data_IF_959755103464
#
_entry.id   IF_959755103464
#
_cell.length_a   1.000
_cell.length_b   1.000
_cell.length_c   1.000
_cell.angle_alpha   90.00
_cell.angle_beta   90.00
_cell.angle_gamma   90.00
#
_symmetry.space_group_name_H-M   'P 1'
#
loop_
_entity.id
_entity.type
_entity.pdbx_description
1 polymer ?
#
# COMPACT_ATOMS: atom_id res chain seq x y z
N UNK A 1 -11.50 8.47 15.22
CA UNK A 1 -10.25 9.13 15.82
C UNK A 1 -11.36 10.70 15.90
N UNK A 2 -10.62 11.37 17.19
CA UNK A 2 -11.22 12.84 16.77
C UNK A 2 -10.38 13.84 16.29
N UNK A 3 -10.44 15.24 16.26
CA UNK A 3 -9.88 16.26 15.68
C UNK A 3 -8.16 16.48 15.96
N UNK A 4 -8.25 16.08 17.46
CA UNK A 4 -6.82 16.31 17.76
C UNK A 4 -6.18 15.53 17.29
N UNK A 5 -6.74 13.96 17.51
CA UNK A 5 -5.61 12.73 16.86
C UNK A 5 -5.07 13.26 14.70
N UNK A 6 -6.50 13.13 14.45
CA UNK A 6 -6.30 13.76 13.00
C UNK A 6 -5.27 14.47 12.65
N UNK A 7 -5.11 15.60 13.54
CA UNK A 7 -4.33 16.98 13.22
C UNK A 7 -2.81 16.45 13.41
N UNK A 8 -2.80 15.90 14.64
CA UNK A 8 -1.36 15.51 14.78
C UNK A 8 -0.99 14.15 13.80
N UNK A 9 -1.68 13.20 13.29
CA UNK A 9 -1.70 12.09 11.95
C UNK A 9 -1.00 13.17 10.77
N UNK A 10 -1.91 14.15 10.35
CA UNK A 10 -1.45 14.51 9.35
C UNK A 10 -0.09 15.69 9.40
N UNK A 11 0.11 16.45 10.30
CA UNK A 11 1.34 16.83 10.71
C UNK A 11 2.72 16.00 10.91
N UNK A 12 2.29 14.73 11.50
CA UNK A 12 3.54 13.66 11.60
C UNK A 12 3.46 13.04 10.07
N UNK A 13 2.63 12.63 9.16
CA UNK A 13 3.11 12.50 8.18
C UNK A 13 3.54 13.67 7.14
N UNK A 14 3.65 14.73 7.22
CA UNK A 14 4.54 16.05 6.68
C UNK A 14 6.13 16.38 6.94
N UNK A 15 6.13 15.64 8.57
CA UNK A 15 7.69 15.61 9.37
C UNK A 15 7.80 14.47 8.81
N UNK A 16 7.61 12.91 8.76
CA UNK A 16 8.37 11.57 8.34
C UNK A 16 8.54 11.78 7.23
N UNK A 17 7.22 12.38 5.96
CA UNK A 17 7.99 12.58 4.67
C UNK A 17 9.22 13.50 4.27
N UNK A 18 9.37 14.64 5.29
CA UNK A 18 10.64 15.64 4.98
C UNK A 18 11.85 14.93 5.56
N UNK A 19 11.87 14.32 7.13
CA UNK A 19 12.68 14.07 7.75
C UNK A 19 13.07 12.52 7.91
N UNK A 20 12.47 11.69 7.62
CA UNK A 20 12.40 10.32 8.03
C UNK A 20 12.18 10.21 8.94
N UNK A 21 11.93 8.95 9.59
CA UNK A 21 11.33 8.49 10.64
C UNK A 21 12.62 8.99 11.94
N UNK A 22 13.71 8.18 11.64
CA UNK A 22 15.06 8.96 12.49
C UNK A 22 14.78 10.17 13.13
N UNK A 23 15.06 11.11 12.01
CA UNK A 23 14.87 12.63 11.95
C UNK A 23 13.97 13.19 12.38
N UNK A 24 12.93 12.94 12.24
CA UNK A 24 11.48 13.37 12.67
C UNK A 24 11.40 13.85 14.04
N UNK A 25 10.82 15.02 14.62
CA UNK A 25 10.90 15.35 15.66
C UNK A 25 9.44 15.44 16.48
N UNK A 26 9.18 14.87 17.59
CA UNK A 26 7.96 15.42 18.38
C UNK A 26 7.54 16.50 18.45
N UNK A 27 8.53 17.25 18.52
CA UNK A 27 8.31 19.00 18.96
C UNK A 27 8.02 19.51 17.93
N UNK A 28 8.54 19.50 16.52
CA UNK A 28 8.35 19.65 15.50
C UNK A 28 6.39 19.73 15.11
N UNK A 29 6.03 17.93 15.44
CA UNK A 29 4.51 17.62 15.02
C UNK A 29 3.86 18.43 15.38
N UNK A 30 3.99 18.50 17.14
CA UNK A 30 3.39 19.41 17.86
C UNK A 30 3.17 20.49 17.54
N UNK A 31 3.61 21.34 16.94
CA UNK A 31 3.95 22.54 16.53
C UNK A 31 3.32 22.93 15.19
N UNK A 32 3.56 21.74 14.50
CA UNK A 32 2.68 21.93 13.06
C UNK A 32 1.25 21.61 13.69
N UNK A 33 1.03 20.64 14.68
CA UNK A 33 -0.79 20.16 14.77
C UNK A 33 -1.31 21.61 15.19
N UNK A 34 -0.33 22.34 15.77
CA UNK A 34 -1.13 23.36 16.83
C UNK A 34 -1.85 22.81 18.21
N UNK A 35 -0.90 21.45 18.76
CA UNK A 35 -1.24 21.46 20.10
C UNK A 35 0.34 21.32 20.89
N UNK A 36 -0.50 21.14 22.24
CA UNK A 36 1.08 20.52 23.01
C UNK A 36 1.60 19.25 23.30
N UNK A 37 2.87 19.46 23.79
CA UNK A 37 3.73 17.69 23.87
C UNK A 37 2.91 16.81 24.57
N UNK A 38 2.10 17.10 25.47
CA UNK A 38 1.21 16.30 26.36
C UNK A 38 0.30 15.50 25.85
N UNK A 39 -0.79 16.52 24.60
CA UNK A 39 -1.37 16.08 23.44
C UNK A 39 -1.00 14.48 22.72
N UNK A 40 0.45 14.81 22.44
CA UNK A 40 1.00 13.62 21.37
C UNK A 40 1.28 12.30 22.40
N UNK A 41 1.41 12.94 23.92
CA UNK A 41 1.57 11.91 24.59
C UNK A 41 0.38 11.18 25.62
N UNK A 42 -0.24 11.74 25.42
CA UNK A 42 -1.90 11.36 25.86
C UNK A 42 -2.68 10.52 24.91
N UNK A 43 -2.27 10.86 24.03
CA UNK A 43 -3.07 9.93 22.41
C UNK A 43 -1.92 8.65 21.89
N UNK A 44 -1.06 8.75 21.62
CA UNK A 44 -0.11 8.46 20.87
C UNK A 44 1.25 7.64 21.92
N UNK A 45 1.30 8.11 23.49
CA UNK A 45 2.22 8.08 23.73
C UNK A 45 3.83 8.32 23.21
N UNK A 46 4.35 7.36 22.13
CA UNK A 46 5.66 7.24 21.56
C UNK A 46 5.55 7.46 20.16
N UNK A 47 6.60 8.04 19.42
CA UNK A 47 6.80 8.33 18.30
C UNK A 47 6.89 7.42 17.28
N UNK A 48 7.20 5.96 18.22
CA UNK A 48 7.00 5.09 17.15
C UNK A 48 5.16 4.00 17.02
N UNK A 49 4.40 4.67 17.94
CA UNK A 49 3.06 4.44 18.01
C UNK A 49 2.15 5.38 17.06
N UNK A 50 2.78 6.52 17.14
CA UNK A 50 2.23 7.69 16.19
C UNK A 50 2.38 7.40 14.94
N UNK A 51 3.59 7.07 14.61
CA UNK A 51 4.24 6.53 13.08
C UNK A 51 3.03 5.29 12.61
N UNK A 52 2.70 4.31 13.45
CA UNK A 52 2.16 3.24 13.28
C UNK A 52 0.51 3.56 12.78
N UNK A 53 -0.14 4.30 13.80
CA UNK A 53 -1.23 5.04 13.78
C UNK A 53 -1.39 5.73 12.55
N UNK A 54 -0.72 6.73 12.31
CA UNK A 54 -0.28 7.29 11.16
C UNK A 54 -0.81 6.00 9.88
N UNK A 55 0.20 5.02 9.60
CA UNK A 55 0.20 4.09 9.03
C UNK A 55 -1.36 3.36 8.46
N UNK A 56 -2.14 2.93 9.65
CA UNK A 56 -3.33 2.40 9.72
C UNK A 56 -4.49 3.24 9.37
N UNK A 57 -3.98 4.52 9.62
CA UNK A 57 -5.34 5.61 9.37
C UNK A 57 -5.24 5.75 8.01
N UNK A 58 -4.01 5.45 7.41
CA UNK A 58 -4.09 5.80 5.58
C UNK A 58 -4.52 4.43 4.94
N UNK A 59 -3.60 2.85 5.37
CA UNK A 59 -4.11 1.94 4.86
C UNK A 59 -4.93 1.16 4.92
N UNK A 60 -5.61 0.85 6.22
CA UNK A 60 -6.97 0.17 6.70
C UNK A 60 -7.79 0.44 6.24
N UNK A 61 -8.01 1.38 5.62
CA UNK A 61 -9.54 2.06 4.51
C UNK A 61 -9.44 1.52 3.27
N UNK A 62 -8.75 1.71 3.20
CA UNK A 62 -7.66 0.96 1.57
C UNK A 62 -8.25 -0.72 1.33
N UNK A 63 -7.67 -1.05 2.68
CA UNK A 63 -7.56 -2.56 2.77
C UNK A 63 -8.99 -3.46 2.82
N UNK A 64 -9.96 -2.66 3.86
CA UNK A 64 -11.39 -2.98 4.09
C UNK A 64 -11.74 -2.65 2.70
N UNK A 65 -11.47 -1.77 1.66
CA UNK A 65 -12.50 -1.45 0.23
C UNK A 65 -12.27 -2.68 -0.43
N UNK A 66 -10.51 -2.99 -0.37
CA UNK A 66 -10.28 -4.45 -1.34
C UNK A 66 -10.90 -5.38 -0.98
N UNK A 67 -11.03 -5.66 0.18
CA UNK A 67 -11.56 -7.03 0.86
C UNK A 67 -13.18 -6.67 0.38
N UNK A 68 -13.58 -5.75 1.04
CA UNK A 68 -15.36 -5.83 0.64
C UNK A 68 -15.51 -6.45 -1.18
N UNK A 69 -14.36 -5.67 -1.88
CA UNK A 69 -14.59 -5.71 -3.38
C UNK A 69 -14.11 -7.03 -4.21
N UNK A 70 -13.47 -8.12 -3.05
CA UNK A 70 -12.94 -9.09 -3.52
C UNK A 70 -14.21 -9.88 -3.01
N UNK A 71 -14.69 -9.68 -1.72
CA UNK A 71 -15.93 -11.02 -1.54
C UNK A 71 -17.34 -10.87 -2.21
N UNK A 72 -17.77 -8.97 -2.27
CA UNK A 72 -18.63 -9.39 -3.27
C UNK A 72 -18.62 -9.88 -4.40
N UNK A 73 -17.42 -9.85 -5.14
CA UNK A 73 -17.34 -10.47 -6.77
C UNK A 73 -17.28 -11.76 -6.69
N UNK A 74 -16.72 -11.83 -5.32
CA UNK A 74 -16.76 -13.41 -5.30
C UNK A 74 -18.22 -14.37 -5.21
N UNK A 75 -18.76 -13.63 -4.23
CA UNK A 75 -20.44 -14.06 -3.75
C UNK A 75 -21.56 -13.78 -5.37
N UNK A 76 -20.89 -12.92 -5.92
CA UNK A 76 -21.71 -12.66 -7.49
C UNK A 76 -21.42 -13.44 -8.58
N UNK A 77 -20.27 -14.18 -8.55
CA UNK A 77 -19.61 -15.31 -9.06
C UNK A 77 -19.61 -16.68 -8.76
N UNK A 78 -20.93 -16.75 -7.71
CA UNK A 78 -21.30 -18.12 -7.31
C UNK A 78 -20.19 -18.94 -6.88
N UNK A 79 -19.12 -18.05 -6.01
CA UNK A 79 -18.18 -18.69 -5.43
C UNK A 79 -17.57 -19.70 -6.21
N UNK A 80 -17.60 -19.17 -7.49
CA UNK A 80 -16.49 -19.84 -8.60
C UNK A 80 -15.25 -18.65 -8.62
N UNK A 81 -13.89 -18.88 -9.01
CA UNK A 81 -12.85 -18.50 -8.84
C UNK A 81 -13.35 -17.05 -9.58
N UNK A 82 -12.42 -15.96 -9.70
CA UNK A 82 -12.33 -15.01 -10.17
C UNK A 82 -11.49 -15.09 -11.33
N UNK A 83 -11.82 -14.15 -12.63
CA UNK A 83 -10.70 -13.83 -13.49
C UNK A 83 -8.93 -13.15 -12.88
N UNK A 84 -8.45 -13.85 -12.97
CA UNK A 84 -6.87 -12.92 -12.21
C UNK A 84 -7.00 -11.72 -12.57
N UNK A 85 -7.25 -11.02 -13.60
CA UNK A 85 -6.65 -9.81 -13.81
C UNK A 85 -8.09 -9.03 -13.11
N UNK A 86 -8.99 -9.70 -12.80
CA UNK A 86 -9.86 -9.20 -11.70
C UNK A 86 -9.87 -8.81 -10.29
N UNK A 87 -9.20 -10.13 -9.83
CA UNK A 87 -8.30 -10.00 -8.28
C UNK A 87 -7.49 -9.07 -8.26
N UNK A 88 -6.58 -8.83 -9.27
CA UNK A 88 -5.17 -8.18 -9.25
C UNK A 88 -5.74 -6.78 -9.41
N UNK A 89 -6.97 -6.18 -9.64
CA UNK A 89 -7.61 -4.98 -10.12
C UNK A 89 -8.02 -4.45 -8.88
N UNK A 90 -8.55 -5.66 -8.06
CA UNK A 90 -9.03 -4.98 -6.81
C UNK A 90 -7.77 -4.76 -5.74
N UNK A 91 -6.41 -5.47 -5.88
CA UNK A 91 -5.51 -5.20 -5.02
C UNK A 91 -4.66 -3.93 -5.78
N UNK A 92 -4.59 -3.69 -6.72
CA UNK A 92 -4.24 -2.82 -7.62
C UNK A 92 -5.00 -1.23 -7.52
N UNK A 93 -5.90 -0.86 -8.09
CA UNK A 93 -6.77 0.65 -8.16
C UNK A 93 -7.07 0.95 -7.09
N UNK A 94 -7.69 0.50 -5.63
CA UNK A 94 -8.06 0.92 -4.97
C UNK A 94 -6.54 1.84 -4.35
N UNK A 95 -5.82 1.56 -3.88
CA UNK A 95 -4.27 1.76 -3.64
C UNK A 95 -3.82 2.89 -4.54
N UNK A 96 -4.01 2.82 -5.79
CA UNK A 96 -3.40 4.10 -7.17
C UNK A 96 -4.21 5.38 -7.39
N UNK A 97 -5.75 5.01 -6.78
CA UNK A 97 -6.69 6.40 -6.76
C UNK A 97 -6.37 6.74 -5.51
N UNK A 98 -6.41 5.95 -3.90
CA UNK A 98 -6.29 7.23 -3.15
C UNK A 98 -4.72 7.52 -2.94
N UNK A 99 -3.41 7.80 -3.69
CA UNK A 99 -2.50 8.18 -3.54
C UNK A 99 -1.50 8.98 -4.98
N UNK A 100 -2.32 8.96 -6.01
CA UNK A 100 -2.13 9.18 -6.87
C UNK A 100 -3.13 10.52 -7.94
N UNK A 101 -4.71 9.76 -7.26
CA UNK A 101 -5.89 10.00 -8.56
C UNK A 101 -5.75 11.63 -8.57
N UNK A 102 -5.28 12.21 -7.41
CA UNK A 102 -5.93 13.83 -7.30
C UNK A 102 -4.30 14.82 -7.48
N UNK A 103 -5.10 15.64 -9.06
CA UNK A 103 -4.02 16.61 -8.59
C UNK A 103 -3.55 17.65 -7.48
N UNK A 104 -2.62 17.68 -7.01
CA UNK A 104 -1.85 18.32 -5.54
C UNK A 104 -1.83 16.96 -4.72
N UNK A 105 -2.46 15.80 -4.94
CA UNK A 105 -2.56 14.68 -4.06
C UNK A 105 -1.26 14.35 -3.42
N UNK A 106 -0.88 14.45 -2.49
CA UNK A 106 0.69 14.62 -1.95
C UNK A 106 0.68 13.36 -1.26
N UNK A 107 2.50 12.69 -2.52
CA UNK A 107 2.97 11.93 -2.08
C UNK A 107 4.03 11.27 -0.76
N UNK A 108 3.21 12.70 0.33
CA UNK A 108 3.66 12.41 1.42
C UNK A 108 4.08 11.35 2.15
N UNK A 109 2.92 10.63 2.46
CA UNK A 109 2.48 9.22 2.92
C UNK A 109 3.59 8.71 2.41
N UNK A 110 3.43 7.95 1.50
CA UNK A 110 4.22 7.26 0.43
C UNK A 110 6.04 7.58 0.71
N UNK A 111 6.27 8.88 0.46
CA UNK A 111 7.78 9.25 0.72
C UNK A 111 8.07 8.81 2.22
N UNK A 112 7.21 9.40 3.59
CA UNK A 112 7.68 9.03 4.73
C UNK A 112 7.48 7.39 5.00
N UNK A 113 6.66 6.54 4.02
CA UNK A 113 7.05 5.39 4.03
C UNK A 113 8.27 4.82 3.82
N UNK A 114 8.52 5.09 2.80
CA UNK A 114 9.54 4.88 2.02
C UNK A 114 11.02 5.25 2.73
N UNK A 115 11.00 6.36 3.48
CA UNK A 115 12.00 6.55 4.26
C UNK A 115 12.05 6.05 5.72
N UNK A 116 11.05 5.45 5.70
CA UNK A 116 11.20 4.42 7.29
C UNK A 116 11.20 3.05 6.66
N UNK A 117 11.28 2.44 5.53
CA UNK A 117 11.47 1.08 5.29
C UNK A 117 12.84 0.93 4.88
N UNK A 118 13.48 2.32 4.45
CA UNK A 118 15.02 2.68 4.17
C UNK A 118 15.78 2.46 5.83
N UNK A 119 15.37 2.57 6.67
CA UNK A 119 15.65 3.12 7.59
C UNK A 119 16.45 1.37 8.95
N UNK A 120 15.44 0.00 8.28
CA UNK A 120 15.48 -1.00 9.15
C UNK A 120 15.03 -1.13 10.09
N UNK A 121 14.09 -0.47 10.56
CA UNK A 121 13.15 -0.51 11.87
C UNK A 121 12.60 -1.47 12.26
N UNK A 122 12.74 -2.34 13.39
CA UNK A 122 12.55 -3.52 13.91
C UNK A 122 10.87 -3.41 13.93
N UNK A 123 10.16 -2.52 14.25
CA UNK A 123 8.99 -2.22 14.41
C UNK A 123 8.16 -1.89 13.34
N UNK A 124 8.91 -2.41 11.99
CA UNK A 124 8.69 -2.18 10.86
C UNK A 124 7.77 -3.19 10.49
N UNK A 125 8.71 -4.51 10.51
CA UNK A 125 8.08 -5.57 10.71
C UNK A 125 6.88 -6.01 11.28
N UNK A 126 7.33 -5.54 12.59
CA UNK A 126 5.40 -6.30 13.21
C UNK A 126 4.48 -5.05 12.37
N UNK A 127 4.87 -4.04 12.25
CA UNK A 127 3.51 -2.97 11.17
C UNK A 127 3.15 -3.52 10.23
N UNK A 128 4.33 -4.34 8.63
CA UNK A 128 3.70 -5.22 7.90
C UNK A 128 3.06 -6.31 8.25
N UNK A 129 3.61 -7.30 9.34
CA UNK A 129 2.49 -8.35 9.41
C UNK A 129 1.62 -7.96 10.13
N UNK A 130 1.13 -6.98 10.43
CA UNK A 130 -0.57 -6.31 11.78
C UNK A 130 -1.44 -6.29 10.06
N UNK A 131 -0.65 -5.24 9.13
CA UNK A 131 -1.52 -4.62 8.76
C UNK A 131 -1.68 -5.61 7.69
N UNK A 132 -1.19 -6.49 6.62
CA UNK A 132 -1.11 -6.61 5.54
C UNK A 132 -1.67 -8.42 5.99
N UNK A 133 -1.73 -8.92 6.95
CA UNK A 133 -1.95 -10.34 6.95
C UNK A 133 -3.42 -10.61 6.81
N UNK A 134 -4.33 -10.20 6.68
CA UNK A 134 -5.41 -10.10 6.54
C UNK A 134 -5.81 -10.00 4.73
N UNK A 135 -5.05 -8.90 4.25
CA UNK A 135 -5.06 -8.75 3.07
C UNK A 135 -4.03 -10.00 2.09
N UNK A 136 -3.37 -9.95 2.31
CA UNK A 136 -2.03 -11.63 2.02
C UNK A 136 -2.87 -13.04 1.98
N UNK A 137 -3.29 -12.97 2.91
CA UNK A 137 -4.13 -14.32 3.47
C UNK A 137 -5.59 -14.22 2.28
N UNK A 138 -6.24 -13.49 2.14
CA UNK A 138 -7.35 -13.29 1.31
C UNK A 138 -6.92 -13.62 -0.45
N UNK A 139 -5.76 -12.58 -0.80
CA UNK A 139 -5.41 -12.46 -1.78
C UNK A 139 -5.06 -13.37 -2.50
N UNK A 140 -3.58 -13.98 -1.72
CA UNK A 140 -2.83 -15.37 -2.23
C UNK A 140 -3.93 -16.52 -2.28
N UNK A 141 -4.78 -16.64 -1.39
CA UNK A 141 -6.43 -17.14 -1.52
C UNK A 141 -6.72 -17.51 -2.97
N UNK A 142 -7.65 -16.11 -3.17
CA UNK A 142 -8.00 -15.44 -4.50
C UNK A 142 -7.11 -15.52 -5.72
N UNK A 143 -6.07 -15.25 -5.63
CA UNK A 143 -5.09 -15.53 -6.82
C UNK A 143 -4.65 -17.18 -6.75
N UNK A 144 -4.55 -17.88 -5.97
CA UNK A 144 -4.40 -19.29 -5.81
C UNK A 144 -5.60 -20.11 -6.21
N UNK A 145 -6.59 -19.52 -6.35
CA UNK A 145 -7.85 -20.53 -6.61
C UNK A 145 -8.21 -19.80 -8.39
N UNK A 146 -8.10 -18.89 -8.53
CA UNK A 146 -7.85 -17.93 -10.16
C UNK A 146 -6.56 -18.85 -11.28
N UNK A 147 -5.57 -18.98 -10.59
CA UNK A 147 -4.34 -19.84 -11.19
C UNK A 147 -4.71 -21.42 -10.94
N UNK A 148 -5.38 -21.85 -10.49
CA UNK A 148 -6.23 -23.30 -10.53
C UNK A 148 -4.86 -24.28 -9.45
N UNK A 149 -4.58 -23.20 -8.38
CA UNK A 149 -3.51 -23.97 -6.74
C UNK A 149 -2.23 -24.48 -7.65
N UNK A 150 -1.70 -23.11 -8.27
CA UNK A 150 0.00 -23.47 -8.62
C UNK A 150 1.03 -23.85 -7.33
N UNK A 151 0.70 -23.84 -6.31
CA UNK A 151 1.26 -24.48 -4.90
C UNK A 151 1.93 -23.35 -4.57
N UNK A 152 1.92 -23.59 -3.19
CA UNK A 152 2.43 -22.25 -1.87
C UNK A 152 3.56 -21.19 -2.20
N UNK A 153 4.75 -22.03 -2.80
CA UNK A 153 5.60 -21.08 -3.55
C UNK A 153 6.07 -20.23 -4.79
N UNK A 154 5.00 -20.76 -5.57
CA UNK A 154 4.75 -20.09 -6.57
C UNK A 154 3.86 -19.01 -5.98
N UNK A 155 2.80 -18.95 -5.54
CA UNK A 155 2.10 -17.78 -4.77
C UNK A 155 2.81 -16.72 -3.96
N UNK A 156 3.85 -17.21 -3.24
CA UNK A 156 4.34 -16.65 -2.36
C UNK A 156 5.32 -15.64 -3.33
N UNK A 157 6.20 -16.13 -4.46
CA UNK A 157 6.72 -15.16 -4.77
C UNK A 157 5.99 -14.24 -5.87
N UNK A 158 4.44 -14.96 -6.37
CA UNK A 158 3.73 -14.41 -7.26
C UNK A 158 3.17 -12.69 -6.41
N UNK A 159 2.60 -12.85 -4.92
CA UNK A 159 2.46 -12.30 -3.95
C UNK A 159 4.02 -10.83 -3.81
N UNK A 160 5.35 -11.62 -3.60
CA UNK A 160 6.27 -10.56 -3.54
C UNK A 160 6.70 -9.88 -4.24
N UNK A 161 6.29 -9.90 -6.04
CA UNK A 161 6.57 -9.64 -7.03
C UNK A 161 5.45 -8.64 -7.41
N UNK A 162 4.14 -8.67 -6.79
CA UNK A 162 3.06 -7.77 -7.05
C UNK A 162 2.71 -7.00 -6.03
N UNK A 163 3.50 -6.85 -4.83
CA UNK A 163 4.11 -6.17 -4.00
C UNK A 163 4.83 -4.95 -4.31
N UNK A 164 6.01 -5.63 -4.73
CA UNK A 164 7.17 -5.07 -5.38
C UNK A 164 6.63 -4.48 -6.42
N UNK A 165 6.37 -4.19 -7.37
CA UNK A 165 5.49 -3.67 -8.49
C UNK A 165 4.38 -2.66 -8.00
N UNK A 166 3.78 -2.52 -6.91
CA UNK A 166 3.16 -1.71 -6.88
C UNK A 166 3.82 -0.50 -5.84
N UNK A 167 4.66 -0.86 -5.15
CA UNK A 167 5.56 -0.07 -4.05
C UNK A 167 6.51 0.90 -5.54
N UNK A 168 7.01 -0.05 -6.01
CA UNK A 168 8.05 0.88 -6.98
C UNK A 168 6.98 2.25 -8.03
N UNK A 169 6.07 1.88 -8.37
CA UNK A 169 5.19 2.64 -9.15
C UNK A 169 4.80 3.72 -7.89
N UNK A 170 4.70 3.75 -6.41
CA UNK A 170 3.80 4.55 -6.04
C UNK A 170 5.32 5.29 -5.51
N UNK A 171 6.42 4.75 -5.23
CA UNK A 171 7.63 5.39 -4.81
C UNK A 171 8.49 6.11 -5.84
N UNK A 172 8.37 5.91 -7.05
CA UNK A 172 9.17 6.12 -8.34
C UNK A 172 8.01 6.74 -9.12
N UNK A 173 7.08 7.11 -9.12
CA UNK A 173 5.59 7.25 -10.04
C UNK A 173 6.32 8.78 -11.18
N UNK A 174 7.25 9.75 -10.10
CA UNK A 174 7.95 10.34 -11.56
C UNK A 174 8.87 9.65 -12.40
N UNK A 175 9.50 8.47 -12.36
CA UNK A 175 10.14 8.36 -13.13
C UNK A 175 9.83 7.88 -14.83
N UNK A 176 8.12 7.26 -14.48
CA UNK A 176 7.60 7.14 -15.61
C UNK A 176 7.90 8.55 -16.64
N UNK A 177 7.43 9.85 -16.03
CA UNK A 177 7.73 10.97 -16.72
C UNK A 177 9.41 10.79 -17.68
N UNK A 178 10.15 10.36 -16.69
CA UNK A 178 11.32 10.50 -17.63
C UNK A 178 11.30 9.47 -18.52
N UNK A 179 10.81 8.36 -18.35
CA UNK A 179 11.10 7.36 -19.05
C UNK A 179 10.26 7.18 -20.64
N UNK A 180 9.01 8.29 -20.16
CA UNK A 180 7.79 8.60 -21.82
C UNK A 180 8.48 9.53 -22.09
N UNK A 181 9.21 10.37 -21.62
CA UNK A 181 10.23 11.69 -22.39
C UNK A 181 8.85 12.78 -22.30
N UNK A 182 7.74 12.78 -21.09
CA UNK A 182 6.65 13.63 -20.73
C UNK A 182 5.80 13.34 -21.38
N UNK A 183 5.58 11.87 -22.10
CA UNK A 183 4.45 11.63 -22.92
C UNK A 183 3.62 10.87 -22.45
N UNK A 184 3.45 10.58 -21.13
CA UNK A 184 2.49 10.44 -20.08
C UNK A 184 1.93 11.08 -19.14
N UNK A 185 0.79 10.94 -19.12
CA UNK A 185 -0.13 11.75 -17.89
C UNK A 185 0.45 11.24 -16.99
N UNK A 186 0.89 12.02 -15.97
CA UNK A 186 1.27 11.40 -14.83
C UNK A 186 -0.11 10.99 -13.65
N UNK A 187 -1.23 11.94 -13.66
CA UNK A 187 -2.14 11.89 -13.28
C UNK A 187 -3.56 11.05 -13.53
N UNK A 188 -3.33 10.32 -14.78
CA UNK A 188 -4.07 9.34 -15.87
C UNK A 188 -3.91 7.85 -14.77
N UNK A 189 -4.95 8.09 -13.44
CA UNK A 189 -4.35 6.44 -12.79
C UNK A 189 -5.49 5.75 -13.02
N UNK A 190 -6.22 5.73 -14.15
CA UNK A 190 -7.26 4.47 -14.58
C UNK A 190 -6.09 3.87 -15.68
N UNK A 191 -5.62 4.29 -16.86
CA UNK A 191 -4.16 4.22 -17.55
C UNK A 191 -3.34 3.65 -17.04
N UNK A 192 -2.63 4.19 -15.82
CA UNK A 192 -1.62 3.69 -15.29
C UNK A 192 -2.09 1.97 -14.48
N UNK A 193 -3.44 1.98 -13.45
CA UNK A 193 -3.99 0.93 -13.26
C UNK A 193 -4.46 -0.15 -14.15
N UNK A 194 -4.48 0.10 -15.77
CA UNK A 194 -4.92 -1.07 -16.06
C UNK A 194 -3.82 -1.54 -17.19
N UNK A 195 -2.34 -1.26 -17.25
CA UNK A 195 -1.32 -1.20 -17.49
C UNK A 195 -0.47 -1.97 -16.48
N UNK A 196 -0.76 -1.77 -15.03
CA UNK A 196 -0.10 -2.34 -13.86
C UNK A 196 -0.80 -3.46 -13.59
N UNK A 197 -2.18 -3.66 -14.20
CA UNK A 197 -3.11 -4.88 -13.93
C UNK A 197 -2.83 -5.81 -14.72
N UNK A 198 -2.57 -5.84 -16.50
CA UNK A 198 -1.91 -6.07 -17.15
C UNK A 198 -0.49 -7.12 -16.35
N UNK A 199 0.14 -6.22 -16.77
CA UNK A 199 1.50 -6.55 -16.15
C UNK A 199 1.90 -7.65 -15.13
N UNK A 200 1.24 -7.25 -14.02
CA UNK A 200 1.04 -8.19 -12.74
C UNK A 200 0.75 -9.61 -13.09
N UNK A 201 -1.15 -9.58 -13.85
CA UNK A 201 -1.77 -10.70 -13.51
C UNK A 201 -0.87 -11.08 -14.67
N UNK A 202 -0.58 -11.01 -16.03
CA UNK A 202 0.75 -12.24 -16.82
C UNK A 202 1.44 -12.61 -16.61
N UNK A 203 2.52 -11.77 -15.13
CA UNK A 203 3.32 -12.01 -14.60
C UNK A 203 3.38 -13.35 -13.38
N UNK A 204 1.92 -13.40 -12.62
CA UNK A 204 1.52 -14.04 -12.18
C UNK A 204 1.07 -15.87 -12.48
N UNK A 205 0.35 -15.72 -13.76
CA UNK A 205 -0.01 -16.71 -14.73
C UNK A 205 1.63 -17.43 -15.26
N UNK A 206 2.52 -16.47 -15.80
CA UNK A 206 3.81 -17.62 -15.88
C UNK A 206 4.45 -18.19 -15.00
N UNK A 207 4.33 -17.09 -13.70
CA UNK A 207 4.92 -17.99 -12.63
C UNK A 207 4.41 -19.01 -12.38
N UNK A 208 3.11 -18.86 -12.91
CA UNK A 208 1.81 -20.01 -12.04
C UNK A 208 2.46 -21.76 -12.86
N UNK A 209 2.97 -21.42 -14.29
CA UNK A 209 3.06 -22.32 -15.02
C UNK A 209 5.54 -22.81 -15.11
N UNK A 210 5.93 -22.40 -14.03
CA UNK A 210 6.88 -22.74 -13.76
C UNK A 210 6.99 -24.29 -13.34
N UNK A 211 7.63 -24.95 -13.70
CA UNK A 211 8.16 -26.39 -13.13
C UNK A 211 8.46 -26.45 -12.16
N UNK A 212 8.40 -27.75 -11.22
CA UNK A 212 9.30 -27.46 -10.05
C UNK A 212 10.94 -27.44 -10.27
N UNK A 213 11.64 -27.15 -9.31
CA UNK A 213 13.05 -27.16 -9.82
C UNK A 213 13.07 -28.50 -8.93
N UNK A 214 13.69 -29.51 -10.18
CA UNK A 214 14.40 -31.11 -9.22
C UNK A 214 15.35 -30.88 -8.84
#
# INVERSE_FOLDING_TARGET
MNDTQVKIIEAAEIEFAERGYGGASIREITKRAGVNIAAINYHFGTKEVLFKEMVRHRIEPINHLRIDMLEKATIENDSKPLPIQKVVDFMVRPLLSQFIGEPGTDFRFMRAMGKAMSEERPFMKELHQDILKEIVAKFSKAISDSLGHPGFEKISYGMHFLSCCMLGVMMQHSRLQFISCGKIDLHDTDGLADHLVAFISSGLEAVSKLSPKT
#
